data_IF_983881539122
#
_entry.id   IF_983881539122
#
_cell.length_a   1.000
_cell.length_b   1.000
_cell.length_c   1.000
_cell.angle_alpha   90.00
_cell.angle_beta   90.00
_cell.angle_gamma   90.00
#
_symmetry.space_group_name_H-M   'P 1'
#
loop_
_entity.id
_entity.type
_entity.pdbx_description
1 polymer ?
#
# COMPACT_ATOMS: atom_id res chain seq x y z
N UNK A 1 1.62 38.39 -19.62
CA UNK A 1 1.00 39.87 -18.72
C UNK A 1 -0.40 40.74 -19.55
N UNK A 2 -1.21 40.61 -18.44
CA UNK A 2 -2.60 40.41 -19.01
C UNK A 2 -2.29 42.35 -19.49
N UNK A 3 -2.77 42.49 -20.55
CA UNK A 3 -2.91 44.17 -21.29
C UNK A 3 -3.54 45.04 -19.93
N UNK A 4 -3.49 46.05 -20.77
CA UNK A 4 -3.85 47.60 -19.94
C UNK A 4 -5.30 47.68 -19.69
N UNK A 5 -5.93 47.48 -18.79
CA UNK A 5 -7.76 47.95 -19.28
C UNK A 5 -8.14 49.19 -19.84
N UNK A 6 -7.60 50.28 -19.78
CA UNK A 6 -7.31 51.26 -20.59
C UNK A 6 -7.28 51.60 -22.18
N UNK A 7 -6.02 50.57 -23.00
CA UNK A 7 -5.83 50.91 -23.68
C UNK A 7 -5.82 49.38 -24.57
N UNK A 8 -6.34 48.40 -24.48
CA UNK A 8 -6.60 46.83 -24.75
C UNK A 8 -7.60 46.84 -24.94
N UNK A 9 -8.54 46.54 -25.79
CA UNK A 9 -9.89 46.07 -25.77
C UNK A 9 -10.33 44.75 -25.75
N UNK A 10 -9.61 43.98 -25.46
CA UNK A 10 -9.65 42.47 -25.44
C UNK A 10 -8.95 41.99 -24.02
N UNK A 11 -8.72 43.00 -22.82
CA UNK A 11 -8.06 42.74 -22.14
C UNK A 11 -9.32 42.00 -20.96
N UNK A 12 -10.79 42.02 -21.16
CA UNK A 12 -11.41 41.86 -20.24
C UNK A 12 -11.89 40.09 -20.76
N UNK A 13 -11.52 40.10 -21.86
CA UNK A 13 -11.91 38.07 -22.07
C UNK A 13 -10.13 37.84 -21.40
N UNK A 14 -9.41 38.28 -21.63
CA UNK A 14 -7.62 38.15 -21.32
C UNK A 14 -7.91 37.48 -20.05
N UNK A 15 -8.17 38.47 -19.06
CA UNK A 15 -8.78 37.78 -17.28
C UNK A 15 -9.85 37.37 -17.23
N UNK A 16 -10.93 37.20 -17.96
CA UNK A 16 -11.91 36.05 -17.83
C UNK A 16 -11.66 34.76 -17.80
N UNK A 17 -10.62 34.55 -19.01
CA UNK A 17 -10.23 33.34 -19.44
C UNK A 17 -8.92 32.93 -18.19
N UNK A 18 -8.09 33.79 -17.77
CA UNK A 18 -7.94 33.42 -16.71
C UNK A 18 -8.49 32.87 -15.55
N UNK A 19 -9.33 33.59 -14.95
CA UNK A 19 -10.11 33.45 -13.91
C UNK A 19 -10.73 31.89 -13.84
N UNK A 20 -11.47 31.70 -15.09
CA UNK A 20 -11.48 30.58 -15.62
C UNK A 20 -10.72 29.33 -15.72
N UNK A 21 -9.65 29.34 -16.03
CA UNK A 21 -8.89 28.24 -15.72
C UNK A 21 -8.18 28.02 -14.67
N UNK A 22 -8.26 29.27 -13.89
CA UNK A 22 -7.88 29.24 -12.64
C UNK A 22 -8.62 28.32 -11.57
N UNK A 23 -9.88 29.28 -11.74
CA UNK A 23 -11.08 27.66 -10.76
C UNK A 23 -11.15 27.01 -11.79
N UNK A 24 -11.25 26.54 -12.96
CA UNK A 24 -10.76 24.69 -13.45
C UNK A 24 -9.69 23.84 -12.82
N UNK A 25 -8.44 24.67 -12.56
CA UNK A 25 -7.63 24.25 -12.04
C UNK A 25 -7.53 24.14 -10.32
N UNK A 26 -8.12 25.04 -9.64
CA UNK A 26 -8.99 24.35 -8.24
C UNK A 26 -9.78 23.38 -8.10
N UNK A 27 -10.83 23.36 -9.07
CA UNK A 27 -11.40 22.36 -9.19
C UNK A 27 -11.19 20.84 -9.18
N UNK A 28 -10.20 20.92 -10.69
CA UNK A 28 -9.81 19.71 -11.11
C UNK A 28 -8.99 19.00 -9.56
N UNK A 29 -7.95 20.13 -9.18
CA UNK A 29 -6.93 19.40 -7.81
C UNK A 29 -7.68 18.93 -7.03
N UNK A 30 -8.66 19.19 -6.55
CA UNK A 30 -9.58 19.23 -5.48
C UNK A 30 -10.19 17.80 -5.69
N UNK A 31 -11.16 17.66 -7.25
CA UNK A 31 -11.83 16.53 -7.08
C UNK A 31 -11.17 15.20 -7.59
N UNK A 32 -9.90 15.32 -7.97
CA UNK A 32 -9.28 14.10 -9.05
C UNK A 32 -8.38 13.52 -7.81
N UNK A 33 -7.59 14.82 -6.83
CA UNK A 33 -6.76 14.02 -5.51
C UNK A 33 -7.78 13.66 -4.76
N UNK A 34 -9.09 14.00 -4.91
CA UNK A 34 -10.10 13.08 -3.86
C UNK A 34 -10.29 11.95 -4.74
N UNK A 35 -10.38 11.56 -5.80
CA UNK A 35 -10.92 10.44 -6.45
C UNK A 35 -9.47 9.33 -6.01
N UNK A 36 -8.63 10.08 -6.24
CA UNK A 36 -6.92 9.03 -6.30
C UNK A 36 -7.35 8.53 -4.83
N UNK A 37 -7.19 9.46 -3.71
CA UNK A 37 -7.02 9.12 -2.02
C UNK A 37 -8.19 7.92 -1.95
N UNK A 38 -9.55 7.97 -2.26
CA UNK A 38 -10.80 7.57 -2.26
C UNK A 38 -10.66 5.86 -2.58
N UNK A 39 -9.45 5.24 -3.87
CA UNK A 39 -9.52 4.93 -4.89
C UNK A 39 -8.22 4.35 -4.10
N UNK A 40 -7.10 4.48 -3.21
CA UNK A 40 -6.24 4.32 -2.60
C UNK A 40 -6.87 3.46 -1.67
N UNK A 41 -7.53 4.37 -1.03
CA UNK A 41 -8.56 3.76 0.49
C UNK A 41 -8.97 2.15 0.30
N UNK A 42 -9.67 2.27 -0.63
CA UNK A 42 -10.64 1.02 -1.57
C UNK A 42 -9.65 -0.03 -1.83
N UNK A 43 -8.55 -0.11 -2.56
CA UNK A 43 -7.90 -0.69 -2.94
C UNK A 43 -7.24 -1.46 -2.08
N UNK A 44 -6.54 -0.44 -1.14
CA UNK A 44 -6.07 -0.62 0.05
C UNK A 44 -6.22 -1.44 1.20
N UNK A 45 -7.45 -1.41 1.32
CA UNK A 45 -8.81 -2.44 2.39
C UNK A 45 -9.17 -3.39 1.10
N UNK A 46 -9.26 -3.74 0.21
CA UNK A 46 -9.08 -4.72 -0.29
C UNK A 46 -7.80 -5.56 -0.44
N UNK A 47 -6.71 -5.13 -1.15
CA UNK A 47 -5.41 -5.78 -0.65
C UNK A 47 -4.69 -6.11 0.58
N UNK A 48 -5.33 -5.54 1.59
CA UNK A 48 -5.46 -6.06 3.50
C UNK A 48 -6.25 -7.14 3.56
N UNK A 49 -7.83 -7.13 3.33
CA UNK A 49 -8.25 -8.31 3.51
C UNK A 49 -7.55 -9.67 2.17
N UNK A 50 -7.14 -9.62 0.95
CA UNK A 50 -6.49 -10.71 0.92
C UNK A 50 -5.19 -10.97 1.17
N UNK A 51 -4.46 -9.84 1.33
CA UNK A 51 -3.21 -9.81 1.95
C UNK A 51 -3.07 -10.74 3.62
N UNK A 52 -4.32 -10.42 3.88
CA UNK A 52 -4.62 -11.10 6.01
C UNK A 52 -4.80 -12.77 5.24
N UNK A 53 -5.90 -12.73 4.27
CA UNK A 53 -6.19 -14.66 4.09
C UNK A 53 -5.22 -14.97 3.50
N UNK A 54 -4.33 -14.70 1.99
CA UNK A 54 -2.91 -15.25 2.24
C UNK A 54 -1.93 -15.53 2.99
N UNK A 55 -2.03 -14.69 3.77
CA UNK A 55 -0.90 -14.57 5.06
C UNK A 55 -1.37 -16.04 5.72
N UNK A 56 -2.55 -16.06 6.37
CA UNK A 56 -3.44 -17.09 6.80
C UNK A 56 -3.46 -18.57 6.33
N UNK A 57 -3.19 -18.58 4.83
CA UNK A 57 -3.52 -19.86 4.16
C UNK A 57 -1.67 -20.05 4.30
N UNK A 58 -0.51 -19.18 3.90
CA UNK A 58 0.57 -19.28 3.67
C UNK A 58 0.77 -20.12 5.11
N UNK A 59 0.55 -19.59 6.34
CA UNK A 59 1.17 -20.24 7.71
C UNK A 59 0.50 -21.85 7.94
N UNK A 60 -0.79 -22.11 7.46
CA UNK A 60 -0.97 -23.36 7.40
C UNK A 60 -0.51 -24.35 6.25
N UNK A 61 -0.15 -23.84 4.91
CA UNK A 61 0.52 -24.35 4.22
C UNK A 61 1.88 -24.66 4.96
N UNK A 62 2.88 -23.55 5.59
CA UNK A 62 4.15 -24.32 6.02
C UNK A 62 3.73 -25.19 6.84
N UNK A 63 2.91 -24.97 8.07
CA UNK A 63 3.07 -25.59 9.40
C UNK A 63 2.52 -26.74 9.00
N UNK A 64 1.89 -27.25 7.83
CA UNK A 64 0.94 -28.93 7.36
C UNK A 64 2.01 -29.11 6.23
N UNK A 65 2.36 -28.56 5.93
CA UNK A 65 3.90 -28.75 4.76
C UNK A 65 4.92 -28.94 5.47
N UNK A 66 5.42 -28.53 6.04
CA UNK A 66 6.44 -28.36 6.86
C UNK A 66 6.39 -30.07 7.64
N UNK A 67 5.07 -30.51 8.67
CA UNK A 67 5.03 -31.93 9.57
C UNK A 67 5.04 -32.79 8.28
N UNK A 68 4.60 -32.40 7.17
CA UNK A 68 4.23 -33.52 6.32
C UNK A 68 5.35 -34.26 5.56
N UNK A 69 6.10 -33.26 5.24
CA UNK A 69 7.57 -33.19 4.86
C UNK A 69 9.35 -33.76 6.35
N UNK A 70 8.84 -33.38 7.25
CA UNK A 70 9.52 -33.92 8.46
C UNK A 70 8.95 -35.81 8.92
N UNK A 71 7.48 -35.99 8.69
CA UNK A 71 7.34 -37.29 9.00
C UNK A 71 8.38 -38.36 7.99
N UNK A 72 8.80 -37.97 7.22
CA UNK A 72 9.67 -38.70 6.46
C UNK A 72 11.17 -39.32 6.73
N UNK A 73 11.19 -38.59 8.19
CA UNK A 73 12.87 -38.39 8.41
C UNK A 73 12.18 -38.56 9.86
N UNK A 74 11.57 -38.19 10.54
CA UNK A 74 11.25 -38.08 12.12
C UNK A 74 10.12 -38.66 12.51
N UNK A 75 9.69 -39.08 14.04
CA UNK A 75 8.44 -39.48 14.70
C UNK A 75 8.03 -38.20 14.48
N UNK A 76 6.51 -38.59 14.23
CA UNK A 76 5.34 -37.57 13.94
C UNK A 76 5.12 -36.44 15.27
N UNK A 77 5.50 -36.92 16.66
CA UNK A 77 5.61 -36.19 18.05
C UNK A 77 6.59 -35.00 17.11
N UNK A 78 8.08 -35.47 17.29
CA UNK A 78 9.46 -34.67 16.68
C UNK A 78 8.64 -33.51 15.51
N UNK A 79 8.26 -34.45 14.72
CA UNK A 79 7.80 -33.54 13.32
C UNK A 79 7.01 -31.92 13.52
N UNK A 80 6.42 -32.55 14.67
CA UNK A 80 5.09 -31.18 15.37
C UNK A 80 6.05 -29.76 15.69
N UNK A 81 6.78 -30.29 16.38
CA UNK A 81 7.57 -29.35 17.43
C UNK A 81 8.79 -28.56 16.57
N UNK A 82 9.03 -29.60 15.78
CA UNK A 82 10.36 -28.94 14.60
C UNK A 82 9.65 -28.10 13.84
N UNK A 83 8.58 -28.16 13.12
CA UNK A 83 7.96 -27.42 12.05
C UNK A 83 7.40 -25.98 13.07
N UNK A 84 6.91 -26.16 14.46
CA UNK A 84 6.57 -25.12 14.83
C UNK A 84 7.50 -24.04 15.31
N UNK A 85 9.20 -24.90 15.63
CA UNK A 85 10.07 -23.89 15.84
C UNK A 85 10.82 -23.31 14.76
N UNK A 86 10.70 -23.91 13.48
CA UNK A 86 11.19 -23.24 11.81
C UNK A 86 10.32 -22.37 11.92
N UNK A 87 8.94 -22.28 11.71
CA UNK A 87 8.34 -21.06 11.42
C UNK A 87 8.12 -20.17 12.16
N UNK A 88 7.89 -20.19 13.65
CA UNK A 88 8.68 -19.33 14.17
C UNK A 88 9.84 -18.68 14.22
N UNK A 89 10.60 -19.51 14.37
CA UNK A 89 12.20 -18.68 13.48
C UNK A 89 12.54 -18.12 12.47
N UNK A 90 11.50 -18.56 11.09
CA UNK A 90 11.93 -17.95 10.33
C UNK A 90 10.50 -16.18 10.44
N UNK A 91 9.67 -16.21 11.20
CA UNK A 91 8.92 -15.54 11.26
C UNK A 91 9.51 -14.11 12.75
N UNK A 92 9.59 -14.27 13.24
CA UNK A 92 11.04 -14.23 14.31
C UNK A 92 12.16 -13.23 13.86
N UNK A 93 12.90 -13.92 13.03
CA UNK A 93 14.17 -13.36 12.45
C UNK A 93 13.29 -12.25 10.99
N UNK A 94 12.45 -12.46 10.36
CA UNK A 94 11.52 -11.37 9.75
C UNK A 94 11.00 -10.20 10.20
N UNK A 95 10.72 -10.56 11.43
CA UNK A 95 10.21 -9.14 12.17
C UNK A 95 11.78 -8.65 12.91
N UNK A 96 12.84 -9.08 13.22
CA UNK A 96 13.60 -8.47 13.40
C UNK A 96 14.18 -7.72 12.07
N UNK A 97 14.35 -8.27 11.04
CA UNK A 97 14.58 -7.48 9.32
C UNK A 97 13.83 -6.43 9.55
N UNK A 98 12.54 -6.42 9.58
CA UNK A 98 11.20 -5.62 9.40
C UNK A 98 11.86 -4.44 10.35
N UNK A 99 12.29 -4.65 11.63
CA UNK A 99 12.11 -3.56 12.87
C UNK A 99 13.69 -3.05 12.47
N UNK A 100 14.85 -3.77 11.92
CA UNK A 100 16.35 -3.29 11.90
C UNK A 100 15.56 -2.03 10.59
N UNK A 101 15.51 -2.37 9.24
CA UNK A 101 14.66 -1.44 8.55
C UNK A 101 14.34 0.02 9.30
N UNK A 102 13.30 -0.07 10.39
CA UNK A 102 12.63 1.06 10.49
C UNK A 102 14.05 2.03 11.18
N UNK A 103 15.30 1.12 11.76
CA UNK A 103 15.49 2.48 12.16
C UNK A 103 16.92 2.99 11.70
N UNK A 104 16.98 2.57 10.43
CA UNK A 104 17.49 3.45 9.32
C UNK A 104 16.69 4.06 8.22
N UNK A 105 15.85 4.64 8.64
CA UNK A 105 14.92 5.64 8.20
C UNK A 105 15.16 7.23 9.21
N UNK A 106 15.67 7.03 9.82
CA UNK A 106 16.54 8.38 10.59
C UNK A 106 17.58 8.58 9.74
#
# INVERSE_FOLDING_TARGET
MPGNPLTDDNWANEVTDQITEFVGTVRQKTTDNAIVVVRGVVFGLLAAFIGFALLVMLLILATRGLQSLLYLFLSWERAVYVSYFIVGGILSIAGLLLMSKRTSAT
#
